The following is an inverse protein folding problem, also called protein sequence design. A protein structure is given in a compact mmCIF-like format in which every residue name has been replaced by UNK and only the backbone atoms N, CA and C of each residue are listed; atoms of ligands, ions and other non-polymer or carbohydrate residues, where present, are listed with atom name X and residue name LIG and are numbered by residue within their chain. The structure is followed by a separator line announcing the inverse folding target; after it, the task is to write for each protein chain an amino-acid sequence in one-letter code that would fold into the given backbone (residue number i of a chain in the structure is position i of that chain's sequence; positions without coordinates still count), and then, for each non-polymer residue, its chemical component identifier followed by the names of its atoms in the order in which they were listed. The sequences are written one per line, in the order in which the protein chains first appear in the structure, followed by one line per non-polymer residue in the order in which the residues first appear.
data_IF_307799084346
#
_entry.id   IF_307799084346
#
_cell.length_a   1.000
_cell.length_b   1.000
_cell.length_c   1.000
_cell.angle_alpha   90.00
_cell.angle_beta   90.00
_cell.angle_gamma   90.00
#
_symmetry.space_group_name_H-M   'P 1'
#
loop_
_entity.id
_entity.type
_entity.pdbx_description
1 polymer ?
#
# COMPACT_ATOMS: atom_id res chain seq x y z
N UNK A 1 -10.16 7.28 4.71
CA UNK A 1 -9.75 5.78 4.60
C UNK A 1 -8.80 6.30 2.74
N UNK A 2 -8.34 5.82 2.28
CA UNK A 2 -7.62 6.66 0.96
C UNK A 2 -7.39 5.09 0.34
N UNK A 3 -8.11 4.58 -0.81
CA UNK A 3 -7.48 3.62 -2.08
C UNK A 3 -6.69 4.38 -3.01
N UNK A 4 -5.75 3.80 -3.16
CA UNK A 4 -4.98 3.73 -4.42
C UNK A 4 -4.75 3.09 -5.60
N UNK A 5 -5.34 3.08 -6.66
CA UNK A 5 -5.70 2.52 -7.43
C UNK A 5 -4.55 2.53 -8.41
N UNK A 6 -2.58 3.07 -8.00
CA UNK A 6 -1.89 2.63 -8.94
C UNK A 6 -2.18 1.38 -9.93
N UNK A 7 -2.52 1.14 -10.99
CA UNK A 7 -2.54 0.72 -12.10
C UNK A 7 -0.79 0.96 -12.96
N UNK A 8 0.12 0.78 -12.69
CA UNK A 8 1.37 1.10 -13.34
C UNK A 8 0.83 1.81 -14.86
N UNK A 9 0.97 3.59 -14.51
CA UNK A 9 0.40 3.70 -15.93
C UNK A 9 0.32 5.26 -15.95
N UNK A 10 1.38 6.32 -16.54
CA UNK A 10 1.59 7.63 -17.01
C UNK A 10 1.89 8.17 -15.45
N UNK A 11 1.37 8.50 -14.53
CA UNK A 11 2.13 9.41 -13.69
C UNK A 11 3.02 8.27 -12.43
N UNK A 12 3.96 9.33 -12.56
CA UNK A 12 5.46 8.95 -11.55
C UNK A 12 4.69 9.11 -10.12
N UNK A 13 4.96 8.13 -9.42
CA UNK A 13 4.24 8.20 -8.29
C UNK A 13 4.52 9.31 -7.22
N UNK A 14 6.48 9.31 -7.63
CA UNK A 14 7.10 10.60 -6.86
C UNK A 14 6.43 11.91 -6.99
N UNK A 15 5.43 12.33 -8.24
CA UNK A 15 5.05 13.19 -8.02
C UNK A 15 3.83 13.60 -7.63
N UNK A 16 3.19 12.40 -7.15
CA UNK A 16 1.89 12.40 -6.23
C UNK A 16 2.10 13.50 -4.88
N UNK A 17 1.07 14.26 -4.18
CA UNK A 17 0.88 15.26 -3.18
C UNK A 17 0.62 14.55 -1.85
N UNK A 18 1.78 12.93 -1.85
CA UNK A 18 1.63 12.23 -0.92
C UNK A 18 1.23 12.65 0.57
N UNK A 19 2.00 14.00 1.04
CA UNK A 19 2.00 14.63 2.09
C UNK A 19 0.41 15.40 2.38
N UNK A 20 -0.69 15.30 0.89
CA UNK A 20 -1.86 15.91 1.34
C UNK A 20 -2.72 14.74 2.11
N UNK A 21 -2.46 13.83 2.07
CA UNK A 21 -2.68 12.70 2.60
C UNK A 21 -2.15 11.82 3.71
N UNK A 22 -0.78 12.19 4.40
CA UNK A 22 -0.11 11.98 5.74
C UNK A 22 -0.65 12.42 7.33
N UNK A 23 -1.88 11.53 7.62
CA UNK A 23 -2.10 11.86 8.87
C UNK A 23 -2.97 11.15 9.34
N UNK A 24 -2.92 11.27 10.79
CA UNK A 24 -3.24 9.99 11.93
C UNK A 24 -4.14 9.46 11.34
N UNK A 25 -4.11 8.16 11.60
CA UNK A 25 -5.36 7.56 10.96
C UNK A 25 -5.68 7.10 9.85
N UNK A 26 -4.76 7.61 8.45
CA UNK A 26 -4.68 7.63 7.21
C UNK A 26 -4.21 6.04 6.76
N UNK A 27 -4.78 5.35 5.76
CA UNK A 27 -4.33 3.98 5.38
C UNK A 27 -4.47 4.58 3.98
N UNK A 28 -3.31 3.94 3.55
CA UNK A 28 -3.33 3.55 1.66
C UNK A 28 -3.86 2.45 1.27
N UNK A 29 -4.34 1.64 0.54
CA UNK A 29 -4.77 0.60 0.19
C UNK A 29 -4.56 0.44 -1.26
N UNK A 30 -3.25 -0.35 -1.50
CA UNK A 30 -2.66 -0.32 -2.51
C UNK A 30 -3.44 -2.07 -3.07
N UNK A 31 -3.65 -1.79 -4.46
CA UNK A 31 -4.36 -2.77 -5.27
C UNK A 31 -3.47 -3.30 -5.90
N UNK A 32 -3.20 -4.38 -6.39
CA UNK A 32 -2.16 -5.08 -7.21
C UNK A 32 -0.95 -4.61 -6.99
N UNK A 33 0.06 -4.64 -5.13
CA UNK A 33 0.79 -4.38 -5.01
C UNK A 33 2.49 -5.30 -5.59
N UNK A 34 1.73 -6.06 -6.41
CA UNK A 34 2.76 -7.06 -6.07
C UNK A 34 3.69 -7.40 -5.18
N UNK A 35 5.09 -7.12 -5.56
CA UNK A 35 6.49 -7.70 -5.46
C UNK A 35 7.16 -6.43 -5.03
N UNK A 36 7.28 -5.09 -5.89
CA UNK A 36 7.59 -3.91 -6.29
C UNK A 36 6.69 -2.65 -5.66
N UNK A 37 7.00 -3.11 -4.42
CA UNK A 37 5.59 -2.08 -3.15
C UNK A 37 5.90 -0.62 -3.04
N UNK A 38 4.80 0.14 -3.93
CA UNK A 38 5.10 1.28 -3.79
C UNK A 38 5.03 2.05 -2.73
N UNK A 39 4.18 1.41 -1.86
CA UNK A 39 4.59 1.65 -0.23
C UNK A 39 5.85 1.82 0.51
N UNK A 40 7.07 1.15 -0.22
CA UNK A 40 8.38 0.60 0.39
C UNK A 40 8.83 2.41 0.27
N UNK A 41 8.69 2.59 -0.91
CA UNK A 41 9.25 3.92 -1.48
C UNK A 41 8.69 5.26 -0.88
N UNK A 42 6.97 5.03 -0.61
CA UNK A 42 6.22 6.67 -0.15
C UNK A 42 6.46 6.15 1.48
N UNK A 43 6.86 5.01 1.92
CA UNK A 43 6.86 5.24 3.58
C UNK A 43 8.42 6.53 3.89
N UNK A 44 9.22 6.46 2.67
CA UNK A 44 9.94 7.66 3.05
C UNK A 44 9.39 9.31 3.23
N UNK A 45 8.87 9.24 2.39
CA UNK A 45 8.00 10.49 2.24
C UNK A 45 6.63 10.82 3.19
N UNK A 46 6.00 9.80 3.71
CA UNK A 46 4.53 9.34 4.51
C UNK A 46 5.23 9.29 5.82
N UNK A 47 4.68 10.01 6.78
CA UNK A 47 5.28 9.41 8.23
C UNK A 47 4.14 9.14 9.23
N UNK A 48 2.70 9.37 8.97
CA UNK A 48 1.66 8.94 9.73
C UNK A 48 0.63 7.87 8.82
N UNK A 49 0.43 7.99 7.87
CA UNK A 49 0.24 7.16 7.12
C UNK A 49 0.56 5.78 7.11
N UNK A 50 -0.39 4.98 7.14
CA UNK A 50 -0.51 3.00 6.82
C UNK A 50 -0.76 2.52 5.45
N UNK A 51 -0.15 1.60 5.09
CA UNK A 51 -0.03 0.55 4.02
C UNK A 51 -1.22 -0.55 4.32
N UNK A 52 -1.68 -1.00 3.42
CA UNK A 52 -2.48 -2.72 2.77
C UNK A 52 -2.24 -2.63 1.90
N UNK A 53 -1.36 -3.44 1.63
CA UNK A 53 -0.98 -3.94 0.35
C UNK A 53 -1.46 -5.14 -0.23
N UNK A 54 -2.52 -4.98 -1.08
CA UNK A 54 -3.86 -6.63 -1.34
C UNK A 54 -2.63 -7.21 -2.96
N UNK A 55 -2.94 -8.33 -2.74
CA UNK A 55 -2.29 -9.08 -3.90
C UNK A 55 -3.16 -10.26 -3.55
N UNK A 56 -3.21 -11.50 -4.30
CA UNK A 56 -3.31 -13.28 -4.20
C UNK A 56 -2.43 -13.67 -3.13
N UNK A 57 -3.11 -14.60 -2.53
CA UNK A 57 -2.24 -15.27 -1.22
C UNK A 57 -0.81 -15.20 -1.50
N UNK A 58 -0.35 -15.71 -2.71
CA UNK A 58 0.73 -15.63 -2.88
C UNK A 58 2.63 -15.18 -3.14
N UNK A 59 1.62 -13.95 -3.63
CA UNK A 59 1.82 -12.39 -3.74
C UNK A 59 2.35 -11.86 -2.44
N UNK A 60 0.98 -12.11 -1.75
CA UNK A 60 1.15 -11.37 -0.60
C UNK A 60 2.47 -11.77 0.11
N UNK A 61 2.37 -13.63 0.00
CA UNK A 61 3.57 -13.79 1.20
C UNK A 61 4.58 -13.34 0.77
N UNK A 62 5.12 -13.48 -0.80
CA UNK A 62 6.37 -12.89 -1.45
C UNK A 62 6.42 -11.31 -0.96
N UNK A 63 5.87 -10.53 -0.87
CA UNK A 63 5.95 -9.22 -0.05
C UNK A 63 6.49 -9.04 1.18
N UNK A 64 5.62 -9.79 2.67
CA UNK A 64 6.04 -10.19 3.39
C UNK A 64 7.35 -10.41 3.68
N UNK A 65 7.94 -11.29 2.78
CA UNK A 65 9.32 -11.88 3.05
C UNK A 65 10.43 -10.93 2.23
N UNK A 66 10.11 -10.17 1.10
CA UNK A 66 10.39 -9.18 0.13
C UNK A 66 10.97 -7.55 1.57
N UNK A 67 9.93 -7.56 2.83
CA UNK A 67 9.62 -6.61 3.74
C UNK A 67 10.58 -7.15 4.84
N UNK A 68 10.48 -8.02 5.14
CA UNK A 68 11.47 -8.85 6.09
C UNK A 68 12.62 -8.64 6.02
N UNK A 69 12.99 -8.90 4.46
CA UNK A 69 14.62 -8.66 4.05
C UNK A 69 15.11 -7.18 3.92
N UNK A 70 14.41 -6.49 2.82
CA UNK A 70 14.55 -5.01 3.14
C UNK A 70 14.24 -3.53 4.44
N UNK A 71 12.85 -4.02 4.61
CA UNK A 71 12.28 -3.13 5.96
C UNK A 71 11.64 -3.53 6.62
N UNK A 72 11.99 -4.23 7.76
CA UNK A 72 11.38 -5.12 8.58
C UNK A 72 10.62 -4.67 9.38
N UNK A 73 11.06 -3.29 9.68
CA UNK A 73 10.31 -2.45 10.72
C UNK A 73 9.25 -2.03 10.27
N UNK A 74 9.06 -1.66 9.01
CA UNK A 74 7.90 -1.14 8.22
C UNK A 74 6.78 -2.40 8.61
N UNK A 75 6.80 -3.39 8.33
CA UNK A 75 5.75 -4.60 9.38
C UNK A 75 6.22 -4.50 10.79
N UNK A 76 6.69 -4.34 11.37
CA UNK A 76 7.17 -4.49 12.83
C UNK A 76 6.47 -3.64 13.87
N UNK A 77 6.24 -2.12 13.24
CA UNK A 77 5.59 -1.01 13.41
C UNK A 77 4.22 -0.88 13.25
N UNK A 78 3.61 -2.15 12.63
CA UNK A 78 2.51 -2.06 11.49
C UNK A 78 2.07 -0.98 10.43
N UNK A 79 3.26 -0.22 9.69
CA UNK A 79 3.04 0.93 9.09
C UNK A 79 2.83 -0.18 7.61
N UNK A 80 3.23 -1.10 7.52
CA UNK A 80 2.58 -2.07 6.18
C UNK A 80 2.47 -3.15 6.93
N UNK A 81 1.15 -3.80 5.89
CA UNK A 81 0.23 -4.85 5.92
C UNK A 81 0.25 -5.66 4.91
N UNK A 82 -0.09 -6.98 4.92
CA UNK A 82 -0.50 -7.70 3.84
C UNK A 82 -1.74 -8.37 3.52
N UNK A 83 -2.45 -7.83 2.81
CA UNK A 83 -3.71 -8.46 3.09
C UNK A 83 -4.49 -8.83 1.57
N UNK A 84 -4.69 -10.03 1.42
CA UNK A 84 -4.99 -10.85 0.45
C UNK A 84 -5.95 -10.70 0.05
N UNK A 85 -6.38 -10.30 -1.35
CA UNK A 85 -7.62 -9.88 -1.77
C UNK A 85 -7.54 -10.08 -3.74
N UNK A 86 -8.85 -10.66 -4.06
CA UNK A 86 -9.55 -10.85 -5.28
C UNK A 86 -10.05 -9.39 -5.63
N UNK A 87 -9.49 -9.24 -6.68
CA UNK A 87 -9.72 -7.72 -7.23
C UNK A 87 -11.25 -7.82 -7.97
N UNK A 88 -11.40 -8.99 -8.49
CA UNK A 88 -12.66 -9.23 -9.07
C UNK A 88 -14.01 -9.65 -8.11
N UNK A 89 -13.73 -9.51 -6.39
CA UNK A 89 -14.71 -9.69 -5.60
C UNK A 89 -15.15 -8.30 -5.28
N UNK A 90 -15.91 -8.12 -4.16
CA UNK A 90 -16.10 -6.38 -3.08
C UNK A 90 -15.15 -6.89 -2.21
N UNK A 91 -14.62 -5.59 -2.77
CA UNK A 91 -13.44 -5.03 -2.04
C UNK A 91 -13.72 -5.17 0.00
N UNK A 92 -12.77 -5.61 0.61
CA UNK A 92 -12.78 -6.19 2.19
C UNK A 92 -12.80 -4.64 2.70
N UNK A 93 -12.27 -3.59 2.36
CA UNK A 93 -11.90 -2.58 3.32
C UNK A 93 -13.04 -1.47 2.31
N UNK A 94 -13.78 -0.99 4.04
CA UNK A 94 -14.80 -0.10 3.86
C UNK A 94 -14.38 1.19 3.88
N UNK A 95 -15.28 2.45 3.44
CA UNK A 95 -14.82 3.49 3.38
C UNK A 95 -13.72 4.44 2.45
N UNK A 96 -13.21 3.33 2.06
CA UNK A 96 -12.28 4.04 0.63
C UNK A 96 -12.55 5.28 0.01
N UNK A 97 -11.78 6.02 -0.80
CA UNK A 97 -12.04 7.37 -1.69
C UNK A 97 -10.64 6.61 -2.81
N UNK A 98 -11.12 6.57 -3.82
CA UNK A 98 -10.23 6.45 -5.08
C UNK A 98 -9.82 7.44 -5.28
N UNK A 99 -8.23 7.32 -5.56
CA UNK A 99 -7.13 8.69 -5.90
C UNK A 99 -6.41 7.71 -7.33
N UNK A 100 -7.06 8.39 -8.23
CA UNK A 100 -6.66 7.97 -9.92
C UNK A 100 -4.95 8.98 -9.36
#
# INVERSE_FOLDING_TARGET
MVTLDIMNGALGYHDLPWDRWDKEGAVFVEADASTDHLSNDVLSVVKHAKFINQDLPEVCLQGEKFFAENNAEAIRSGRVKFQPNDFFTEQPVKGLVEIC
#
